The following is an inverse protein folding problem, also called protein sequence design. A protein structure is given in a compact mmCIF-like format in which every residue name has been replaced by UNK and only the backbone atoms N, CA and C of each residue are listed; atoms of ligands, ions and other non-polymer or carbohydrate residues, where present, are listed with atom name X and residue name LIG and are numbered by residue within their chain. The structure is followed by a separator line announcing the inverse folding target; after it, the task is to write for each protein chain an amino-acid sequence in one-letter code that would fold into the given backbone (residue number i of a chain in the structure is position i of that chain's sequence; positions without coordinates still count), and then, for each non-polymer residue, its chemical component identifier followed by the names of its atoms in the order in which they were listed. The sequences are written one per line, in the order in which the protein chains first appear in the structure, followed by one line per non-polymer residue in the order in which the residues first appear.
data_IF_125348652936
#
_entry.id   IF_125348652936
#
_cell.length_a   1.000
_cell.length_b   1.000
_cell.length_c   1.000
_cell.angle_alpha   90.00
_cell.angle_beta   90.00
_cell.angle_gamma   90.00
#
_symmetry.space_group_name_H-M   'P 1'
#
loop_
_entity.id
_entity.type
_entity.pdbx_description
1 polymer ?
#
# COMPACT_ATOMS: atom_id res chain seq x y z
N UNK A 1 -8.69 74.27 -58.14
CA UNK A 1 -8.51 74.44 -56.61
C UNK A 1 -7.48 73.14 -56.43
N UNK A 2 -6.56 73.84 -55.53
CA UNK A 2 -5.08 72.64 -55.38
C UNK A 2 -5.72 71.87 -54.30
N UNK A 3 -5.02 70.24 -54.66
CA UNK A 3 -5.06 68.77 -54.10
C UNK A 3 -3.95 69.68 -52.77
N UNK A 4 -4.01 69.61 -51.59
CA UNK A 4 -3.08 69.48 -50.40
C UNK A 4 -2.76 68.55 -50.32
N UNK A 5 -1.15 68.24 -50.65
CA UNK A 5 -0.81 67.05 -49.82
C UNK A 5 0.02 67.09 -48.39
N UNK A 6 -1.23 66.16 -47.46
CA UNK A 6 -0.23 66.24 -45.97
C UNK A 6 0.90 65.14 -45.94
N UNK A 7 1.89 65.92 -46.04
CA UNK A 7 3.44 65.11 -45.83
C UNK A 7 2.99 64.57 -44.63
N UNK A 8 3.07 63.28 -44.18
CA UNK A 8 3.79 62.52 -43.04
C UNK A 8 5.09 62.82 -42.33
N UNK A 9 4.54 63.83 -41.11
CA UNK A 9 5.94 63.86 -40.40
C UNK A 9 6.66 62.90 -39.79
N UNK A 10 7.69 62.30 -39.82
CA UNK A 10 8.28 61.46 -39.81
C UNK A 10 8.36 61.10 -38.19
N UNK A 11 7.79 60.57 -37.62
CA UNK A 11 7.62 59.67 -35.84
C UNK A 11 9.12 60.65 -35.32
N UNK A 12 9.08 61.01 -34.23
CA UNK A 12 10.46 61.42 -33.26
C UNK A 12 11.08 60.04 -32.91
N UNK A 13 12.32 59.94 -33.16
CA UNK A 13 12.93 58.36 -32.62
C UNK A 13 12.99 58.14 -31.13
N UNK A 14 12.58 59.12 -30.30
CA UNK A 14 12.13 58.74 -29.01
C UNK A 14 10.82 58.33 -28.47
N UNK A 15 9.95 58.70 -29.37
CA UNK A 15 8.42 57.86 -29.55
C UNK A 15 8.68 56.43 -29.75
N UNK A 16 9.21 56.21 -31.04
CA UNK A 16 9.61 54.61 -31.33
C UNK A 16 10.43 54.14 -30.15
N UNK A 17 11.69 54.80 -29.69
CA UNK A 17 12.34 53.89 -28.93
C UNK A 17 11.41 53.89 -27.59
N UNK A 18 10.97 54.43 -26.83
CA UNK A 18 9.36 54.66 -25.72
C UNK A 18 8.44 53.23 -26.48
N UNK A 19 7.67 53.30 -27.14
CA UNK A 19 7.18 51.91 -28.15
C UNK A 19 7.73 50.56 -28.30
N UNK A 20 9.04 50.56 -28.64
CA UNK A 20 9.75 49.47 -28.55
C UNK A 20 10.45 49.00 -26.73
N UNK A 21 10.63 49.79 -26.06
CA UNK A 21 10.95 49.55 -24.59
C UNK A 21 9.61 48.92 -24.04
N UNK A 22 8.12 49.56 -24.26
CA UNK A 22 7.07 49.08 -23.73
C UNK A 22 6.34 48.00 -23.84
N UNK A 23 7.08 47.44 -25.63
CA UNK A 23 6.33 46.35 -26.45
C UNK A 23 7.58 45.25 -25.82
N UNK A 24 8.65 45.42 -25.31
CA UNK A 24 9.72 44.48 -24.86
C UNK A 24 8.91 44.27 -23.25
N UNK A 25 8.79 45.41 -22.58
CA UNK A 25 8.45 45.05 -21.07
C UNK A 25 7.14 44.59 -20.97
N UNK A 26 6.48 44.73 -21.76
CA UNK A 26 4.68 44.11 -22.01
C UNK A 26 5.84 42.43 -22.57
N UNK A 27 6.41 42.34 -23.53
CA UNK A 27 6.74 40.62 -24.12
C UNK A 27 7.22 39.86 -22.50
N UNK A 28 8.21 41.05 -22.14
CA UNK A 28 8.68 40.21 -20.48
C UNK A 28 8.44 39.72 -19.49
N UNK A 29 7.01 40.42 -19.51
CA UNK A 29 5.79 39.91 -18.43
C UNK A 29 5.07 38.76 -18.78
N UNK A 30 5.11 38.61 -20.46
CA UNK A 30 4.17 37.05 -20.43
C UNK A 30 5.19 36.34 -20.92
N UNK A 31 6.87 36.51 -20.84
CA UNK A 31 7.76 35.56 -21.07
C UNK A 31 8.14 34.84 -19.72
N UNK A 32 7.83 35.06 -18.44
CA UNK A 32 7.88 35.11 -17.30
C UNK A 32 7.85 33.54 -16.84
N UNK A 33 8.39 32.47 -16.99
CA UNK A 33 8.16 31.16 -17.24
C UNK A 33 6.72 31.04 -15.35
N UNK A 34 5.74 30.94 -15.49
CA UNK A 34 5.36 30.13 -14.11
C UNK A 34 5.77 29.19 -13.38
N UNK A 35 6.67 29.44 -13.01
CA UNK A 35 7.38 28.54 -12.19
C UNK A 35 6.19 27.49 -11.62
N UNK A 36 5.77 26.27 -12.34
CA UNK A 36 4.78 25.46 -11.76
C UNK A 36 6.00 24.65 -10.75
N UNK A 37 4.98 24.57 -9.46
CA UNK A 37 5.26 23.75 -8.40
C UNK A 37 4.77 22.38 -8.47
N UNK A 38 5.46 21.30 -8.31
CA UNK A 38 4.93 20.01 -7.84
C UNK A 38 3.54 19.98 -7.11
N UNK A 39 2.62 19.68 -7.85
CA UNK A 39 1.39 19.24 -6.62
C UNK A 39 1.24 18.08 -5.87
N UNK A 40 1.56 17.87 -4.76
CA UNK A 40 2.12 17.36 -3.62
C UNK A 40 1.07 16.82 -2.48
N UNK A 41 1.22 15.87 -1.62
CA UNK A 41 0.33 15.46 -1.08
C UNK A 41 -0.44 16.19 0.27
N UNK A 42 0.87 16.97 0.41
CA UNK A 42 0.57 18.46 1.47
C UNK A 42 -0.92 19.19 0.74
N UNK A 43 -1.20 18.97 -0.66
CA UNK A 43 -2.00 20.07 -0.85
C UNK A 43 -3.50 18.95 -1.55
N UNK A 44 -3.34 18.36 -1.32
CA UNK A 44 -4.73 17.21 -1.17
C UNK A 44 -5.51 16.87 0.23
N UNK A 45 -4.19 17.44 1.44
CA UNK A 45 -4.49 16.89 3.06
C UNK A 45 -5.47 18.63 2.79
N UNK A 46 -6.50 18.26 3.97
CA UNK A 46 -6.53 19.83 5.02
C UNK A 46 -6.48 19.46 6.19
N UNK A 47 -5.06 20.11 6.31
CA UNK A 47 -4.33 20.24 7.29
C UNK A 47 -4.69 21.03 8.14
N UNK A 48 -5.30 21.85 8.55
CA UNK A 48 -5.89 22.54 9.08
C UNK A 48 -7.07 21.98 9.48
N UNK A 49 -8.03 21.16 8.90
CA UNK A 49 -8.94 19.87 9.71
C UNK A 49 -7.64 19.27 10.36
N UNK A 50 -6.80 18.17 9.80
CA UNK A 50 -6.36 17.62 10.59
C UNK A 50 -5.75 17.95 11.71
N UNK A 51 -4.88 19.03 12.02
CA UNK A 51 -4.33 19.33 13.34
C UNK A 51 -5.44 19.81 14.30
N UNK A 52 -6.66 20.60 13.59
CA UNK A 52 -7.34 20.75 14.27
C UNK A 52 -8.32 20.12 15.42
N UNK A 53 -8.57 19.12 14.67
CA UNK A 53 -9.64 18.17 15.36
C UNK A 53 -8.83 16.62 15.54
N UNK A 54 -8.06 16.66 15.70
CA UNK A 54 -6.66 15.47 16.19
C UNK A 54 -7.09 15.85 18.05
N UNK A 55 -7.39 14.80 18.93
CA UNK A 55 -6.87 14.71 20.36
C UNK A 55 -5.90 14.19 20.64
N UNK A 56 -4.76 13.94 19.40
CA UNK A 56 -3.24 13.67 20.14
C UNK A 56 -2.66 15.20 19.89
N UNK A 57 -2.91 16.26 19.33
CA UNK A 57 -2.24 17.32 19.14
C UNK A 57 -3.06 18.71 20.14
N UNK A 58 -1.83 19.52 20.74
CA UNK A 58 -2.06 20.66 21.73
C UNK A 58 -1.61 21.69 20.72
N UNK A 59 -2.64 22.94 20.83
CA UNK A 59 -2.12 24.23 20.06
C UNK A 59 -1.39 25.05 20.74
N UNK A 60 -0.18 25.12 20.27
CA UNK A 60 0.53 26.63 21.44
C UNK A 60 0.20 27.43 21.46
N UNK A 61 -0.02 28.23 22.58
CA UNK A 61 -0.31 30.14 21.96
C UNK A 61 1.15 30.23 22.69
N UNK A 62 1.14 31.16 21.99
CA UNK A 62 2.71 32.13 21.90
C UNK A 62 4.02 31.76 21.87
N UNK A 63 3.74 30.21 21.10
CA UNK A 63 5.44 29.82 20.95
C UNK A 63 6.11 30.48 19.74
N UNK A 64 6.88 30.46 20.03
CA UNK A 64 8.17 31.09 18.79
C UNK A 64 8.61 29.60 17.79
N UNK A 65 8.83 28.52 18.39
CA UNK A 65 9.30 27.76 17.62
C UNK A 65 8.28 26.69 16.81
N UNK A 66 6.96 25.96 17.34
CA UNK A 66 5.59 25.38 17.15
C UNK A 66 4.55 25.79 17.51
N UNK A 67 4.00 25.13 16.09
CA UNK A 67 2.63 25.95 16.26
C UNK A 67 1.78 24.79 17.37
N UNK A 68 1.58 23.27 17.08
CA UNK A 68 1.28 22.42 17.77
C UNK A 68 2.67 21.79 18.55
N UNK A 69 2.27 20.75 19.36
CA UNK A 69 2.80 19.94 20.14
C UNK A 69 1.85 18.66 20.55
N UNK A 70 2.53 17.44 20.75
CA UNK A 70 2.10 15.82 21.30
C UNK A 70 0.97 16.69 22.46
N UNK A 71 -0.01 16.06 22.31
CA UNK A 71 -1.06 15.77 23.71
C UNK A 71 -0.35 15.11 24.54
N UNK A 72 -0.46 15.75 26.38
CA UNK A 72 0.31 15.27 27.49
C UNK A 72 -0.28 13.87 27.98
N UNK A 73 -1.63 13.33 27.12
CA UNK A 73 -2.49 11.88 27.30
C UNK A 73 -1.47 11.04 26.72
N UNK A 74 -0.85 11.34 25.13
CA UNK A 74 -0.30 10.47 24.35
C UNK A 74 0.77 9.75 24.82
N UNK A 75 1.33 8.68 25.16
CA UNK A 75 2.26 7.97 25.07
C UNK A 75 2.64 7.29 23.56
N UNK A 76 4.05 7.97 23.59
CA UNK A 76 4.63 7.83 22.19
C UNK A 76 6.06 6.34 22.97
N UNK A 77 5.65 5.65 21.64
CA UNK A 77 6.73 4.38 21.50
C UNK A 77 8.16 5.24 21.62
N UNK A 78 9.16 4.36 22.05
CA UNK A 78 10.38 4.62 22.12
C UNK A 78 11.53 5.26 20.97
N UNK A 79 10.72 4.11 19.88
CA UNK A 79 11.53 4.62 18.81
C UNK A 79 11.33 5.67 17.89
N UNK A 80 9.79 5.94 17.96
CA UNK A 80 9.75 6.92 17.73
C UNK A 80 9.91 8.20 17.78
N UNK A 81 10.84 8.49 18.91
CA UNK A 81 11.19 9.33 19.37
C UNK A 81 12.66 9.89 18.51
N UNK A 82 13.06 8.82 17.70
CA UNK A 82 14.36 8.71 16.49
C UNK A 82 13.86 9.05 15.53
N UNK A 83 12.95 9.53 14.98
CA UNK A 83 12.52 9.91 14.23
C UNK A 83 13.29 11.57 13.64
N UNK A 84 13.88 11.81 12.79
CA UNK A 84 13.98 12.88 11.96
C UNK A 84 13.18 13.90 11.78
N UNK A 85 13.69 15.02 12.32
CA UNK A 85 12.46 16.08 12.44
C UNK A 85 13.15 17.05 11.11
N UNK A 86 12.57 18.37 11.20
CA UNK A 86 12.35 19.20 10.36
C UNK A 86 13.57 20.44 10.96
N UNK A 87 13.81 20.28 12.45
CA UNK A 87 14.90 21.23 13.26
C UNK A 87 16.04 19.87 13.09
N UNK A 88 16.24 18.52 13.31
CA UNK A 88 17.18 18.01 12.86
C UNK A 88 17.55 18.03 11.33
N UNK A 89 16.85 17.64 10.12
CA UNK A 89 17.02 18.18 9.15
C UNK A 89 17.91 19.36 8.34
N UNK A 90 17.64 20.44 9.12
CA UNK A 90 18.25 21.92 9.32
C UNK A 90 19.02 22.27 9.51
N UNK A 91 19.83 21.34 11.16
CA UNK A 91 20.81 21.25 11.08
C UNK A 91 21.86 20.14 10.43
N UNK A 92 21.56 19.23 9.75
CA UNK A 92 22.24 18.73 9.33
C UNK A 92 22.83 19.59 7.52
N UNK A 93 21.67 20.49 7.07
CA UNK A 93 21.98 20.96 5.84
C UNK A 93 22.98 21.76 6.68
N UNK A 94 22.71 23.07 7.34
CA UNK A 94 23.59 23.77 8.05
C UNK A 94 24.92 23.40 8.19
N UNK A 95 24.97 21.86 8.46
CA UNK A 95 26.65 21.58 8.94
C UNK A 95 27.15 21.73 7.16
N UNK A 96 26.60 20.46 6.27
CA UNK A 96 27.03 20.12 5.06
C UNK A 96 26.27 20.64 3.83
N UNK A 97 25.25 21.47 3.74
CA UNK A 97 24.71 21.95 2.69
C UNK A 97 24.10 23.51 2.72
N UNK A 98 24.84 24.52 3.40
CA UNK A 98 24.19 25.74 3.34
C UNK A 98 23.89 26.53 2.40
N UNK A 99 24.14 26.21 1.20
CA UNK A 99 23.46 26.75 -0.16
C UNK A 99 21.98 26.01 -0.43
N UNK A 100 21.70 25.38 0.21
CA UNK A 100 20.08 24.76 0.12
C UNK A 100 19.24 25.53 1.15
N UNK A 101 19.75 26.35 2.64
CA UNK A 101 19.22 27.32 2.91
C UNK A 101 18.59 28.63 2.52
N UNK A 102 18.01 29.18 2.86
CA UNK A 102 17.76 30.60 2.80
C UNK A 102 19.08 31.47 3.16
N UNK A 103 19.31 32.68 2.51
CA UNK A 103 20.36 33.34 3.13
C UNK A 103 20.33 33.89 4.27
N UNK A 104 21.38 33.80 5.03
CA UNK A 104 21.84 34.31 6.42
C UNK A 104 21.94 35.32 6.58
N UNK A 105 20.94 35.58 8.01
CA UNK A 105 21.19 36.61 8.88
C UNK A 105 22.18 36.86 9.11
N UNK A 106 23.14 38.42 8.82
CA UNK A 106 24.27 38.54 10.08
C UNK A 106 24.03 39.41 10.91
N UNK A 107 24.43 38.50 11.87
CA UNK A 107 24.59 38.67 13.64
C UNK A 107 26.01 40.03 13.84
N UNK A 108 26.05 41.40 14.23
CA UNK A 108 26.89 42.00 14.55
C UNK A 108 27.46 41.34 15.75
N UNK A 109 28.54 41.49 15.90
CA UNK A 109 28.84 41.15 17.25
C UNK A 109 30.07 42.27 17.92
N UNK A 110 29.93 43.28 18.98
CA UNK A 110 30.70 44.43 18.86
C UNK A 110 31.62 43.61 20.19
N UNK A 111 32.90 43.53 19.71
CA UNK A 111 34.12 43.26 21.12
C UNK A 111 34.79 44.53 20.91
N UNK A 112 34.66 45.94 21.62
CA UNK A 112 35.70 47.03 21.30
C UNK A 112 35.35 47.55 19.86
N UNK A 113 36.39 47.71 19.42
CA UNK A 113 36.22 48.64 18.05
C UNK A 113 36.13 47.73 16.91
N UNK A 114 36.07 46.50 16.96
CA UNK A 114 36.26 45.44 16.36
C UNK A 114 34.68 44.61 16.35
N UNK A 115 34.15 44.77 14.46
CA UNK A 115 32.78 44.63 14.48
C UNK A 115 32.91 43.40 13.59
N UNK A 116 32.77 41.99 14.42
CA UNK A 116 32.87 40.76 13.69
C UNK A 116 31.23 40.48 13.41
N UNK A 117 31.24 39.95 11.67
CA UNK A 117 29.78 39.55 11.47
C UNK A 117 29.59 37.84 11.30
N UNK A 118 28.50 37.54 11.97
CA UNK A 118 28.50 35.98 12.00
C UNK A 118 27.34 35.92 10.97
N UNK A 119 27.27 34.48 10.04
CA UNK A 119 26.19 33.80 9.41
C UNK A 119 25.28 33.24 10.12
N UNK A 120 23.69 33.72 10.67
CA UNK A 120 23.03 32.83 11.19
C UNK A 120 22.20 32.21 10.12
N UNK A 121 21.69 31.45 10.06
CA UNK A 121 20.58 30.44 9.52
C UNK A 121 19.76 30.34 10.66
N UNK A 122 18.95 31.07 10.78
CA UNK A 122 17.27 30.76 11.87
C UNK A 122 16.51 29.53 11.29
N UNK A 123 16.24 28.86 12.01
CA UNK A 123 15.06 27.93 11.82
C UNK A 123 13.73 28.95 12.35
N UNK A 124 12.66 28.83 11.12
CA UNK A 124 11.72 29.32 11.32
C UNK A 124 10.50 28.32 11.76
N UNK A 125 9.35 29.28 12.41
CA UNK A 125 8.05 28.85 12.84
C UNK A 125 8.18 26.93 12.32
N UNK A 126 8.08 26.15 13.03
CA UNK A 126 7.54 24.86 12.49
C UNK A 126 5.93 24.07 12.91
N UNK A 127 5.42 23.77 12.11
CA UNK A 127 4.16 23.04 12.02
C UNK A 127 4.02 22.66 13.35
N UNK A 128 4.63 21.68 14.34
CA UNK A 128 4.61 21.14 15.52
C UNK A 128 6.03 20.78 15.96
N UNK A 129 6.18 20.12 16.90
CA UNK A 129 7.30 19.48 17.57
C UNK A 129 7.32 17.64 16.50
N UNK A 130 8.07 17.17 16.83
CA UNK A 130 8.44 15.46 15.79
C UNK A 130 7.26 14.46 15.97
N UNK A 131 6.32 15.02 16.92
CA UNK A 131 5.21 14.00 16.94
C UNK A 131 3.97 14.24 15.75
N UNK A 132 3.89 15.57 16.11
CA UNK A 132 3.03 16.17 15.41
C UNK A 132 3.66 16.07 13.62
N UNK A 133 4.74 16.39 13.64
CA UNK A 133 5.50 15.94 11.82
C UNK A 133 5.19 14.70 11.50
N UNK A 134 5.42 13.33 12.66
CA UNK A 134 5.32 12.62 11.56
C UNK A 134 3.79 11.84 11.56
N UNK A 135 3.01 12.64 12.60
CA UNK A 135 1.51 12.14 12.09
C UNK A 135 1.20 13.01 11.02
N UNK A 136 1.42 14.11 11.14
CA UNK A 136 1.54 14.90 9.44
C UNK A 136 2.17 14.57 8.06
N UNK A 137 3.05 13.94 8.03
CA UNK A 137 3.69 12.91 7.09
C UNK A 137 2.52 11.56 6.67
N UNK A 138 2.75 11.03 7.89
CA UNK A 138 1.74 9.51 7.77
C UNK A 138 0.44 9.77 7.09
N UNK A 139 -0.37 11.27 7.97
CA UNK A 139 -1.55 11.34 7.07
C UNK A 139 -1.16 11.84 5.30
N UNK A 140 -0.68 12.71 4.94
CA UNK A 140 -0.06 12.72 3.42
C UNK A 140 0.35 11.26 2.67
N UNK A 141 1.00 10.80 3.17
CA UNK A 141 0.81 9.08 2.26
C UNK A 141 -0.34 8.47 2.38
N UNK A 142 -1.07 8.54 3.93
CA UNK A 142 -2.04 7.78 3.27
C UNK A 142 -3.36 8.83 2.39
N UNK A 143 -3.37 9.85 2.43
CA UNK A 143 -3.73 10.41 1.73
C UNK A 143 -3.46 10.65 -0.04
N UNK A 144 -2.57 10.13 -0.51
CA UNK A 144 -1.57 9.50 -1.38
C UNK A 144 -2.10 7.68 -1.90
N UNK A 145 -1.74 6.89 -0.92
CA UNK A 145 -1.43 5.82 -1.32
C UNK A 145 -2.86 5.15 -0.46
N UNK A 146 -3.05 5.46 0.23
CA UNK A 146 -4.47 4.92 0.83
C UNK A 146 -3.80 4.31 2.32
N UNK A 147 -2.40 3.96 2.41
CA UNK A 147 -1.46 3.34 3.31
C UNK A 147 -0.61 4.14 3.86
N UNK A 148 0.09 3.72 5.27
CA UNK A 148 0.45 3.76 6.43
C UNK A 148 2.47 3.80 6.00
N UNK A 149 2.54 3.21 5.28
CA UNK A 149 3.97 3.16 4.73
C UNK A 149 3.58 2.38 3.25
N UNK A 150 4.66 3.52 2.30
CA UNK A 150 5.37 3.56 1.51
C UNK A 150 5.85 2.24 0.54
N UNK A 151 6.60 1.59 1.63
CA UNK A 151 6.66 0.52 1.03
C UNK A 151 7.01 -0.69 1.90
N UNK A 152 6.66 -1.57 2.29
CA UNK A 152 7.48 -2.50 2.72
C UNK A 152 8.89 -3.36 3.17
N UNK A 153 9.46 -2.44 2.61
CA UNK A 153 10.77 -2.77 2.53
C UNK A 153 11.46 -1.65 3.64
N UNK A 154 10.34 -0.99 4.34
CA UNK A 154 10.90 -0.30 5.73
C UNK A 154 10.21 -0.98 6.65
N UNK A 155 11.13 -1.06 7.82
CA UNK A 155 10.86 -2.04 9.00
C UNK A 155 9.43 -1.05 10.09
N UNK A 156 9.37 0.28 9.95
CA UNK A 156 8.68 0.71 10.63
C UNK A 156 8.79 2.44 9.93
N UNK A 157 7.79 3.38 10.22
CA UNK A 157 7.81 4.58 9.66
C UNK A 157 8.88 5.51 10.26
N UNK A 158 9.53 5.31 11.43
CA UNK A 158 10.85 5.90 11.52
C UNK A 158 11.63 5.76 10.68
N UNK A 159 11.93 4.32 10.14
CA UNK A 159 13.19 3.99 8.93
C UNK A 159 12.87 5.16 7.67
N UNK A 160 11.26 4.95 7.09
CA UNK A 160 10.42 5.42 6.48
C UNK A 160 10.94 7.14 6.28
N UNK A 161 10.95 7.41 7.50
CA UNK A 161 11.25 9.06 7.63
C UNK A 161 12.47 9.53 7.43
N UNK A 162 13.56 8.23 7.92
CA UNK A 162 14.92 8.41 8.23
C UNK A 162 15.10 8.49 6.68
N UNK A 163 15.10 7.37 5.62
CA UNK A 163 15.04 7.45 4.72
C UNK A 163 14.51 8.78 3.58
N UNK A 164 13.68 8.85 3.60
CA UNK A 164 12.71 9.85 2.99
C UNK A 164 13.87 11.71 2.89
N UNK A 165 14.14 11.47 4.57
CA UNK A 165 14.95 12.80 4.43
C UNK A 165 16.65 12.53 4.55
N UNK A 166 16.85 11.40 4.07
CA UNK A 166 17.77 10.86 3.36
C UNK A 166 18.10 11.40 1.89
N UNK A 167 17.09 11.13 1.11
CA UNK A 167 16.86 11.25 -0.23
C UNK A 167 16.78 13.20 -0.12
N UNK A 168 15.99 13.49 0.93
CA UNK A 168 16.29 15.01 0.51
C UNK A 168 17.32 15.68 0.56
N UNK A 169 17.96 15.36 1.62
CA UNK A 169 19.19 15.44 1.78
C UNK A 169 20.36 15.28 0.29
N UNK A 170 20.35 14.30 -0.20
CA UNK A 170 21.39 13.54 -1.71
C UNK A 170 20.21 15.09 -2.54
N UNK A 171 19.15 15.41 -2.69
CA UNK A 171 18.73 16.21 -3.70
C UNK A 171 18.95 17.39 -3.39
N UNK A 172 18.94 17.65 -2.21
CA UNK A 172 19.72 19.57 -1.37
C UNK A 172 21.23 19.75 -2.11
N UNK A 173 21.90 18.61 -2.30
CA UNK A 173 23.18 18.86 -3.12
C UNK A 173 23.18 18.63 -4.11
N UNK A 174 22.46 18.45 -5.02
CA UNK A 174 22.10 19.00 -6.15
C UNK A 174 22.37 20.88 -6.79
N UNK A 175 21.93 21.49 -5.90
CA UNK A 175 21.38 22.93 -5.86
C UNK A 175 20.66 23.54 -6.47
N UNK A 176 19.77 22.96 -6.63
CA UNK A 176 18.44 23.32 -7.62
C UNK A 176 16.75 23.62 -6.44
N UNK A 177 17.80 23.67 -5.35
CA UNK A 177 16.63 23.98 -3.92
C UNK A 177 16.46 24.41 -2.84
N UNK A 178 15.30 25.36 -2.26
CA UNK A 178 15.94 26.01 -0.83
C UNK A 178 14.94 25.34 0.28
N UNK A 179 15.15 25.27 0.97
CA UNK A 179 14.64 24.78 2.15
C UNK A 179 13.55 26.23 2.40
N UNK A 180 12.13 25.96 3.06
CA UNK A 180 11.11 26.52 3.21
C UNK A 180 10.43 26.99 1.83
N UNK A 181 11.58 26.89 0.66
CA UNK A 181 10.97 26.99 -0.56
C UNK A 181 9.93 25.66 -1.24
N UNK A 182 8.79 25.98 -2.12
CA UNK A 182 8.07 24.44 -2.65
C UNK A 182 8.88 24.30 -3.60
N UNK A 183 8.96 22.95 -4.09
CA UNK A 183 9.85 22.07 -4.83
C UNK A 183 9.44 22.75 -6.51
N UNK A 184 10.16 23.23 -7.11
CA UNK A 184 9.88 22.65 -8.80
C UNK A 184 9.20 21.65 -9.05
N UNK A 185 8.70 21.84 -10.54
CA UNK A 185 7.74 20.81 -10.82
C UNK A 185 8.99 19.89 -11.79
N UNK A 186 10.01 20.61 -12.21
CA UNK A 186 11.14 19.95 -12.84
C UNK A 186 12.15 19.52 -12.19
N UNK A 187 12.37 19.96 -11.01
CA UNK A 187 13.47 19.04 -10.23
C UNK A 187 12.59 17.71 -9.39
N UNK A 188 11.29 17.87 -9.24
CA UNK A 188 10.58 16.62 -8.45
C UNK A 188 10.37 15.96 -9.80
N UNK A 189 10.35 16.07 -11.25
CA UNK A 189 9.97 14.97 -12.39
C UNK A 189 11.37 14.04 -12.31
N UNK A 190 12.87 14.81 -12.02
CA UNK A 190 13.67 14.25 -12.48
C UNK A 190 14.73 13.98 -11.55
N UNK A 191 13.78 13.63 -10.04
CA UNK A 191 14.70 13.06 -8.62
C UNK A 191 14.99 11.44 -8.41
N UNK A 192 13.49 11.04 -9.38
CA UNK A 192 13.18 9.83 -9.20
C UNK A 192 12.99 8.70 -7.92
N UNK A 193 13.13 9.61 -6.97
CA UNK A 193 13.14 9.15 -5.51
C UNK A 193 11.82 9.97 -4.88
N UNK A 194 11.16 8.99 -3.83
CA UNK A 194 10.27 9.65 -2.83
C UNK A 194 11.09 10.72 -1.56
N UNK A 195 11.16 11.55 -1.32
CA UNK A 195 11.24 12.92 -0.56
C UNK A 195 10.72 13.27 0.65
N UNK A 196 10.97 14.12 1.94
CA UNK A 196 10.19 15.17 2.47
C UNK A 196 10.89 16.06 2.64
N UNK A 197 10.38 17.38 2.03
CA UNK A 197 11.06 18.63 1.80
C UNK A 197 10.55 19.63 2.85
N UNK A 198 11.03 20.24 3.72
CA UNK A 198 10.61 21.36 4.51
C UNK A 198 10.09 22.63 3.81
N UNK A 199 8.92 22.53 3.59
CA UNK A 199 7.93 23.74 3.00
C UNK A 199 7.46 24.96 3.74
N UNK A 200 6.97 26.40 3.67
CA UNK A 200 6.17 27.50 4.18
C UNK A 200 4.73 26.64 3.67
N UNK A 201 4.48 26.49 4.58
CA UNK A 201 2.33 26.66 4.15
C UNK A 201 1.77 27.25 5.53
N UNK A 202 0.69 27.92 4.68
CA UNK A 202 -0.32 28.22 5.74
C UNK A 202 -1.06 27.88 6.14
N UNK A 203 -1.08 27.53 7.41
CA UNK A 203 -1.85 26.69 8.71
C UNK A 203 -2.50 27.46 9.76
N UNK A 204 -4.14 27.98 9.68
CA UNK A 204 -5.08 28.84 10.43
C UNK A 204 -4.42 30.43 10.73
N UNK A 205 -3.81 30.75 9.05
CA UNK A 205 -3.47 31.73 9.02
C UNK A 205 -2.59 32.00 9.24
N UNK A 206 -1.11 30.81 9.52
CA UNK A 206 0.00 31.66 10.27
C UNK A 206 1.23 30.65 9.59
N UNK A 207 1.99 31.10 8.30
CA UNK A 207 3.05 30.71 8.11
C UNK A 207 4.21 29.68 8.36
N UNK A 208 4.17 28.47 8.65
CA UNK A 208 4.97 28.00 9.32
C UNK A 208 5.59 26.79 8.74
N UNK A 209 6.83 26.08 8.40
CA UNK A 209 7.26 25.20 7.96
C UNK A 209 6.73 23.57 8.40
N UNK A 210 6.25 23.69 7.46
CA UNK A 210 5.47 21.70 7.63
C UNK A 210 6.88 20.72 6.32
N UNK A 211 6.66 19.31 7.15
CA UNK A 211 6.76 18.43 6.47
C UNK A 211 6.01 17.99 4.91
N UNK A 212 6.93 18.36 3.91
CA UNK A 212 5.86 18.20 2.61
C UNK A 212 6.59 16.74 1.91
N UNK A 213 5.33 15.67 1.82
CA UNK A 213 5.55 14.47 0.86
C UNK A 213 5.84 14.59 -0.37
N UNK A 214 6.92 14.50 -0.99
CA UNK A 214 6.79 14.19 -2.66
C UNK A 214 7.40 12.53 -3.01
N UNK A 215 6.31 12.02 -3.65
CA UNK A 215 6.19 10.70 -4.11
C UNK A 215 6.59 10.56 -5.66
N UNK A 216 7.38 9.91 -6.17
CA UNK A 216 7.82 9.32 -7.10
C UNK A 216 6.30 9.19 -7.87
N UNK A 217 6.67 8.89 -9.74
CA UNK A 217 5.31 8.70 -10.27
C UNK A 217 5.41 6.87 -10.62
N UNK A 218 6.60 6.27 -10.34
CA UNK A 218 6.91 4.96 -9.90
C UNK A 218 6.19 4.34 -8.46
N UNK A 219 6.12 5.46 -7.68
CA UNK A 219 5.68 5.08 -6.55
C UNK A 219 3.78 5.24 -6.44
N UNK A 220 3.87 6.25 -7.04
CA UNK A 220 2.04 6.51 -7.15
C UNK A 220 1.59 5.42 -8.12
N UNK A 221 2.08 4.73 -9.33
CA UNK A 221 1.61 4.21 -10.10
C UNK A 221 1.57 2.54 -9.19
N UNK A 222 2.27 2.22 -8.41
CA UNK A 222 2.77 0.75 -7.89
C UNK A 222 2.03 0.77 -6.52
N UNK A 223 2.08 1.74 -5.56
CA UNK A 223 1.59 2.17 -4.60
C UNK A 223 0.31 2.11 -3.80
N UNK A 224 -0.48 2.85 -4.70
CA UNK A 224 -1.46 3.51 -4.61
C UNK A 224 -2.36 2.39 -4.91
N UNK A 225 -3.51 2.55 -3.47
CA UNK A 225 -4.52 1.50 -3.04
C UNK A 225 -5.81 2.06 -4.26
N UNK A 226 -6.75 1.35 -5.25
CA UNK A 226 -7.36 1.93 -6.04
C UNK A 226 -9.01 1.05 -5.50
N UNK A 227 -8.70 0.23 -4.43
CA UNK A 227 -10.02 -0.96 -4.11
C UNK A 227 -9.94 -0.84 -2.52
N UNK A 228 -10.70 -2.08 -2.08
CA UNK A 228 -10.95 -2.17 -0.14
C UNK A 228 -9.73 -3.07 0.03
N UNK A 229 -8.50 -2.05 0.75
CA UNK A 229 -7.41 -2.45 1.34
C UNK A 229 -8.01 -2.37 3.11
N UNK A 230 -7.27 -3.62 3.62
CA UNK A 230 -7.25 -3.37 5.19
C UNK A 230 -5.60 -4.13 4.95
N UNK A 231 -4.74 -3.42 5.84
CA UNK A 231 -3.05 -3.70 5.77
C UNK A 231 -2.93 -3.70 7.13
N UNK A 232 -2.17 -4.58 7.41
CA UNK A 232 -1.18 -4.74 8.78
C UNK A 232 0.25 -4.79 8.68
N UNK A 233 0.52 -3.89 9.51
CA UNK A 233 2.23 -4.27 9.67
C UNK A 233 2.37 -3.75 11.14
N UNK A 234 3.63 -5.05 11.55
CA UNK A 234 3.91 -5.57 12.87
C UNK A 234 4.43 -6.98 12.88
N UNK A 235 4.57 -7.24 13.97
CA UNK A 235 5.47 -8.45 14.34
C UNK A 235 3.73 -9.64 14.57
N UNK A 236 3.00 -9.05 15.21
CA UNK A 236 1.52 -9.76 15.70
C UNK A 236 0.29 -9.06 15.70
N UNK A 237 -0.36 -9.29 15.40
CA UNK A 237 -1.86 -8.88 14.87
C UNK A 237 -2.78 -9.79 15.27
N UNK A 238 -3.60 -9.44 16.88
CA UNK A 238 -4.32 -10.30 16.83
C UNK A 238 -6.35 -9.83 17.33
N UNK A 239 -6.62 -10.94 16.57
CA UNK A 239 -8.55 -10.59 16.02
C UNK A 239 -9.19 -11.96 16.75
N UNK A 240 -10.50 -11.72 17.49
CA UNK A 240 -11.25 -12.58 17.81
C UNK A 240 -11.91 -13.29 16.75
N UNK A 241 -12.35 -12.79 15.83
CA UNK A 241 -13.27 -13.59 14.54
C UNK A 241 -12.24 -12.23 13.20
N UNK A 242 -12.42 -12.96 12.23
CA UNK A 242 -12.24 -12.33 10.75
C UNK A 242 -12.96 -13.02 9.79
N UNK A 243 -13.91 -11.65 9.31
CA UNK A 243 -14.23 -12.09 8.10
C UNK A 243 -14.51 -11.47 7.39
N UNK A 244 -13.56 -11.76 5.82
CA UNK A 244 -13.48 -10.68 4.43
C UNK A 244 -14.33 -11.35 3.81
N UNK A 245 -15.26 -9.84 3.09
CA UNK A 245 -16.48 -10.23 2.41
C UNK A 245 -16.12 -9.30 1.58
N UNK A 246 -15.21 -10.20 0.42
CA UNK A 246 -14.73 -9.20 -1.08
C UNK A 246 -13.56 -7.88 -0.57
N UNK A 247 -12.61 -7.72 -1.21
CA UNK A 247 -11.67 -6.94 -1.32
C UNK A 247 -10.50 -7.68 -0.63
N UNK A 248 -9.09 -6.75 -0.34
CA UNK A 248 -8.44 -7.68 0.18
C UNK A 248 -7.60 -7.33 2.32
N UNK A 249 -7.49 -8.17 2.64
CA UNK A 249 -6.05 -7.97 4.08
C UNK A 249 -5.15 -8.33 3.44
N UNK A 250 -4.61 -7.14 3.50
CA UNK A 250 -2.77 -7.41 3.48
C UNK A 250 -2.07 -7.38 5.10
N UNK A 251 -0.73 -8.59 4.57
CA UNK A 251 -0.18 -8.49 6.05
C UNK A 251 0.98 -8.09 5.73
N UNK A 252 2.11 -7.12 6.24
CA UNK A 252 3.07 -6.95 6.17
C UNK A 252 3.78 -8.24 6.36
N UNK A 253 5.32 -8.21 5.96
CA UNK A 253 6.55 -9.06 6.20
C UNK A 253 6.93 -9.54 7.94
N UNK A 254 6.59 -10.64 7.87
CA UNK A 254 7.05 -11.43 9.04
C UNK A 254 5.75 -10.78 9.82
N UNK A 255 4.62 -10.76 9.77
CA UNK A 255 3.60 -10.37 10.38
C UNK A 255 2.87 -12.03 10.98
N UNK A 256 2.19 -12.29 12.25
CA UNK A 256 1.36 -12.85 12.27
C UNK A 256 0.27 -12.87 13.03
N UNK A 257 -0.99 -13.08 11.90
CA UNK A 257 -2.25 -12.96 11.93
C UNK A 257 -2.60 -13.79 12.78
N UNK A 258 -2.98 -13.35 13.66
CA UNK A 258 -3.77 -14.42 15.37
C UNK A 258 -5.31 -14.30 15.00
N UNK A 259 -5.53 -15.49 14.91
CA UNK A 259 -7.56 -15.19 15.13
C UNK A 259 -7.68 -15.99 15.78
N UNK A 260 -8.40 -15.89 17.53
CA UNK A 260 -8.68 -17.01 18.53
C UNK A 260 -9.83 -18.18 17.99
N UNK A 261 -10.62 -17.41 16.89
CA UNK A 261 -12.07 -18.18 16.64
C UNK A 261 -11.59 -18.70 15.00
N UNK A 262 -12.46 -18.18 14.29
CA UNK A 262 -12.75 -18.19 13.16
C UNK A 262 -11.75 -17.04 12.17
N UNK A 263 -11.29 -17.69 10.72
CA UNK A 263 -10.95 -16.62 9.63
C UNK A 263 -11.96 -17.39 8.44
N UNK A 264 -12.66 -16.70 8.19
CA UNK A 264 -13.93 -16.49 7.37
C UNK A 264 -12.64 -15.92 5.54
N UNK A 265 -12.77 -16.39 4.68
CA UNK A 265 -12.42 -16.14 3.50
C UNK A 265 -12.91 -15.61 2.33
N UNK A 266 -14.21 -14.99 1.99
CA UNK A 266 -15.38 -14.96 1.22
C UNK A 266 -15.06 -15.22 -0.12
N UNK A 267 -16.04 -14.97 -1.22
CA UNK A 267 -15.85 -14.95 -2.75
C UNK A 267 -15.57 -13.48 -3.09
N UNK A 268 -14.61 -13.28 -3.82
CA UNK A 268 -13.97 -12.14 -4.35
C UNK A 268 -12.85 -11.37 -2.75
N UNK A 269 -12.48 -11.97 -1.69
CA UNK A 269 -11.62 -12.02 -0.74
C UNK A 269 -10.55 -12.05 -1.23
N UNK A 270 -9.31 -11.42 -0.73
CA UNK A 270 -8.12 -11.75 -0.57
C UNK A 270 -7.54 -11.85 0.15
N UNK A 271 -6.66 -12.89 0.92
CA UNK A 271 -5.48 -12.72 1.90
C UNK A 271 -4.41 -12.99 2.01
N UNK A 272 -3.44 -11.73 1.74
CA UNK A 272 -2.35 -11.87 1.16
C UNK A 272 -1.42 -11.14 2.20
N UNK A 273 0.47 -11.53 1.54
CA UNK A 273 1.41 -10.68 1.73
C UNK A 273 2.46 -10.80 1.03
N UNK A 274 3.05 -9.07 1.20
CA UNK A 274 3.98 -8.94 0.37
C UNK A 274 5.62 -9.58 0.60
N UNK A 275 5.14 -11.19 1.38
CA UNK A 275 6.66 -11.39 2.17
C UNK A 275 6.13 -13.19 2.36
N UNK A 276 6.17 -13.42 3.61
CA UNK A 276 5.57 -14.57 4.12
C UNK A 276 3.99 -14.18 4.59
N UNK A 277 3.09 -15.00 4.50
CA UNK A 277 2.05 -15.23 5.03
C UNK A 277 1.55 -15.93 6.15
N UNK A 278 1.58 -15.51 7.31
CA UNK A 278 1.65 -16.44 8.54
C UNK A 278 0.12 -16.22 9.13
N UNK A 279 -0.76 -17.54 9.02
CA UNK A 279 -1.87 -17.50 9.88
C UNK A 279 -2.30 -17.92 10.91
N UNK A 280 -2.21 -17.73 12.33
CA UNK A 280 -2.73 -18.72 13.45
C UNK A 280 -4.14 -18.88 13.68
N UNK A 281 -5.28 -19.10 13.53
CA UNK A 281 -6.13 -19.44 13.42
C UNK A 281 -6.67 -20.93 14.88
N UNK A 282 -7.13 -20.34 15.76
CA UNK A 282 -7.78 -21.18 16.73
C UNK A 282 -9.03 -22.02 17.14
N UNK A 283 -9.52 -21.42 15.91
CA UNK A 283 -11.28 -22.14 15.34
C UNK A 283 -10.51 -23.05 13.99
N UNK A 284 -11.28 -21.95 13.08
CA UNK A 284 -11.87 -22.73 11.23
C UNK A 284 -11.39 -21.61 10.81
N UNK A 285 -10.06 -21.51 9.93
CA UNK A 285 -9.86 -21.27 8.75
C UNK A 285 -10.86 -21.64 7.15
N UNK A 286 -11.86 -20.51 6.86
CA UNK A 286 -12.55 -21.61 6.17
C UNK A 286 -12.40 -20.05 4.98
N UNK A 287 -11.37 -20.59 3.63
CA UNK A 287 -11.51 -19.74 2.48
C UNK A 287 -12.78 -20.90 1.60
N UNK A 288 -13.81 -19.93 1.38
CA UNK A 288 -14.72 -20.00 0.76
C UNK A 288 -14.84 -19.67 -0.71
N UNK A 289 -13.90 -20.17 -1.65
CA UNK A 289 -14.08 -18.85 -3.04
C UNK A 289 -12.78 -17.88 -3.03
N UNK A 290 -12.52 -17.65 -2.18
CA UNK A 290 -11.13 -16.81 -1.40
C UNK A 290 -9.59 -17.01 -2.16
N UNK A 291 -9.07 -16.32 -2.10
CA UNK A 291 -7.37 -16.16 -2.54
C UNK A 291 -6.96 -16.44 -0.65
N UNK A 292 -5.76 -17.14 -0.98
CA UNK A 292 -4.86 -17.04 0.32
C UNK A 292 -3.65 -16.92 -0.55
N UNK A 293 -2.46 -15.46 -0.32
CA UNK A 293 -1.68 -15.61 -1.34
C UNK A 293 -0.49 -14.93 -0.89
N UNK A 294 0.99 -15.38 -0.74
CA UNK A 294 2.61 -14.68 -0.33
C UNK A 294 3.35 -14.64 -2.00
N UNK A 295 3.52 -13.79 -1.54
CA UNK A 295 5.29 -13.20 -2.30
C UNK A 295 5.96 -14.52 -2.25
N UNK A 296 6.11 -14.69 -1.23
CA UNK A 296 7.27 -16.09 -0.40
C UNK A 296 6.82 -16.99 -0.15
N UNK A 297 6.54 -17.50 1.04
CA UNK A 297 5.93 -18.89 1.85
C UNK A 297 4.32 -18.40 2.55
N UNK A 298 3.34 -19.42 2.60
CA UNK A 298 2.31 -19.59 3.28
C UNK A 298 2.17 -20.42 4.66
N UNK A 299 2.23 -19.91 5.62
CA UNK A 299 2.38 -21.03 6.52
C UNK A 299 1.26 -20.87 7.67
N UNK A 300 -0.03 -21.87 7.48
CA UNK A 300 -1.14 -21.88 8.08
C UNK A 300 -1.41 -23.15 9.28
N UNK A 301 -1.41 -22.60 10.40
CA UNK A 301 -1.88 -23.37 11.94
C UNK A 301 -2.88 -22.75 12.09
N UNK A 302 -3.97 -23.93 12.00
CA UNK A 302 -5.58 -23.75 12.56
C UNK A 302 -5.95 -25.52 12.44
N UNK A 303 -7.06 -24.58 13.83
CA UNK A 303 -7.87 -26.27 14.53
C UNK A 303 -8.67 -26.74 13.53
N UNK A 304 -8.97 -26.04 12.60
CA UNK A 304 -9.64 -27.22 11.36
C UNK A 304 -9.37 -25.73 10.36
N UNK A 305 -8.95 -27.17 9.20
CA UNK A 305 -8.71 -25.94 7.41
C UNK A 305 -9.82 -26.66 6.65
N UNK A 306 -10.71 -25.39 6.07
CA UNK A 306 -11.53 -25.63 5.06
C UNK A 306 -11.42 -25.03 3.90
N UNK A 307 -10.94 -25.40 2.74
CA UNK A 307 -10.92 -24.88 1.30
C UNK A 307 -12.10 -25.24 0.73
N UNK A 308 -13.27 -24.29 -0.14
CA UNK A 308 -13.97 -24.95 -0.54
C UNK A 308 -14.33 -23.69 -1.91
N UNK A 309 -15.19 -24.35 -2.87
CA UNK A 309 -14.99 -22.98 -4.07
C UNK A 309 -16.79 -23.07 -3.79
N UNK A 310 -17.54 -22.52 -4.18
CA UNK A 310 -19.09 -22.40 -3.85
C UNK A 310 -19.68 -22.14 -4.77
N UNK A 311 -21.01 -22.96 -4.68
CA UNK A 311 -21.57 -23.58 -6.31
C UNK A 311 -22.48 -22.17 -6.53
N UNK A 312 -23.10 -21.55 -7.16
CA UNK A 312 -24.16 -20.50 -7.24
C UNK A 312 -25.38 -21.32 -8.21
N UNK A 313 -26.75 -20.97 -7.59
CA UNK A 313 -27.92 -22.01 -8.42
C UNK A 313 -28.43 -21.32 -9.13
N UNK A 314 -28.79 -21.48 -10.20
CA UNK A 314 -29.74 -20.62 -11.23
C UNK A 314 -30.93 -21.81 -11.76
N UNK A 315 -32.14 -21.00 -12.22
CA UNK A 315 -32.86 -21.44 -12.88
C UNK A 315 -33.79 -20.36 -13.21
N UNK A 316 -34.37 -21.28 -14.55
CA UNK A 316 -35.15 -20.61 -15.84
C UNK A 316 -36.10 -21.24 -15.82
N UNK A 317 -36.98 -20.56 -17.23
CA UNK A 317 -38.31 -21.31 -17.82
C UNK A 317 -38.07 -22.63 -18.16
N UNK A 318 -36.66 -23.45 -18.57
CA UNK A 318 -36.53 -24.20 -19.33
C UNK A 318 -35.16 -25.15 -18.61
N UNK A 319 -34.39 -24.08 -18.10
CA UNK A 319 -33.28 -24.52 -17.61
C UNK A 319 -33.40 -24.44 -15.83
N UNK A 320 -32.48 -25.78 -14.81
CA UNK A 320 -32.07 -25.18 -13.91
C UNK A 320 -30.81 -25.96 -13.62
N UNK A 321 -29.93 -25.34 -13.00
CA UNK A 321 -28.56 -26.06 -12.48
C UNK A 321 -27.79 -25.31 -11.63
N UNK A 322 -26.67 -25.39 -11.09
CA UNK A 322 -25.53 -24.73 -10.57
C UNK A 322 -24.30 -24.31 -11.31
N UNK A 323 -23.82 -23.41 -10.96
CA UNK A 323 -21.92 -23.02 -11.85
C UNK A 323 -21.19 -22.52 -10.55
N UNK A 324 -19.94 -23.33 -11.23
CA UNK A 324 -18.70 -22.49 -10.11
C UNK A 324 -18.54 -21.12 -9.79
N UNK A 325 -18.67 -21.01 -8.42
CA UNK A 325 -18.24 -19.35 -8.33
C UNK A 325 -16.64 -19.49 -8.88
N UNK A 326 -15.97 -18.11 -8.08
CA UNK A 326 -14.17 -18.28 -8.28
C UNK A 326 -14.01 -19.39 -7.69
N UNK A 327 -12.93 -20.02 -7.91
CA UNK A 327 -12.39 -21.20 -7.48
C UNK A 327 -11.28 -20.59 -5.95
N UNK A 328 -11.44 -21.39 -5.20
CA UNK A 328 -11.00 -21.51 -4.36
C UNK A 328 -9.39 -21.27 -3.86
N UNK A 329 -8.13 -20.34 -3.95
CA UNK A 329 -7.28 -20.86 -3.93
C UNK A 329 -5.74 -20.81 -2.57
N UNK A 330 -4.81 -21.38 -2.94
CA UNK A 330 -3.74 -20.92 -1.88
C UNK A 330 -2.20 -20.81 -3.18
N UNK A 331 -1.49 -19.60 -2.97
CA UNK A 331 -0.42 -19.69 -3.73
C UNK A 331 0.60 -19.16 -2.89
N UNK A 332 1.16 -19.78 -3.23
CA UNK A 332 3.28 -18.91 -2.80
C UNK A 332 4.53 -20.03 -3.15
N UNK A 333 5.60 -19.49 -3.01
CA UNK A 333 6.48 -20.35 -2.82
C UNK A 333 6.61 -21.38 -2.30
N UNK A 334 6.83 -21.47 -0.78
CA UNK A 334 6.31 -22.64 -0.18
C UNK A 334 4.87 -22.62 0.64
N UNK A 335 4.10 -23.70 0.25
CA UNK A 335 2.95 -23.76 1.19
C UNK A 335 3.20 -24.92 2.29
N UNK A 336 2.89 -24.64 3.48
CA UNK A 336 2.47 -25.36 4.79
C UNK A 336 1.13 -25.04 5.47
N UNK A 337 0.36 -26.09 5.11
CA UNK A 337 -0.81 -26.23 6.19
C UNK A 337 -0.80 -27.15 7.30
N UNK A 338 -0.60 -26.40 8.49
CA UNK A 338 -0.80 -27.96 9.64
C UNK A 338 -2.52 -27.88 10.37
N UNK A 339 -3.26 -28.51 10.03
CA UNK A 339 -4.70 -28.58 11.14
C UNK A 339 -4.28 -29.19 12.34
N UNK A 340 -4.64 -29.10 13.30
CA UNK A 340 -4.56 -29.75 14.50
C UNK A 340 -6.70 -30.79 14.22
N UNK A 341 -7.02 -30.34 13.29
CA UNK A 341 -8.00 -31.45 12.93
C UNK A 341 -8.19 -31.90 11.61
N UNK A 342 -9.00 -31.82 10.98
CA UNK A 342 -9.06 -32.10 9.54
C UNK A 342 -8.65 -30.64 8.55
N UNK A 343 -8.30 -31.44 7.70
CA UNK A 343 -7.92 -30.69 6.16
C UNK A 343 -8.85 -30.94 5.02
N UNK A 344 -9.65 -30.02 4.46
CA UNK A 344 -10.81 -30.33 3.34
C UNK A 344 -10.64 -29.28 2.32
N UNK A 345 -10.32 -30.13 1.28
CA UNK A 345 -10.22 -29.15 0.05
C UNK A 345 -11.60 -29.37 -0.87
N UNK A 346 -12.08 -28.60 -1.56
CA UNK A 346 -13.58 -29.33 -2.34
C UNK A 346 -13.47 -28.40 -3.34
N UNK A 347 -12.64 -29.09 -4.64
CA UNK A 347 -12.92 -27.92 -5.53
C UNK A 347 -11.86 -27.04 -6.03
N UNK A 348 -10.82 -26.86 -5.44
CA UNK A 348 -9.89 -25.59 -4.78
C UNK A 348 -8.69 -25.70 -4.80
N UNK A 349 -7.82 -24.93 -5.78
CA UNK A 349 -5.91 -24.81 -6.28
C UNK A 349 -5.55 -24.78 -4.91
N UNK A 350 -4.07 -25.18 -4.65
CA UNK A 350 -2.70 -25.40 -3.93
C UNK A 350 -1.84 -24.94 -4.83
N UNK A 351 -0.89 -23.84 -5.28
CA UNK A 351 0.38 -23.91 -6.00
C UNK A 351 1.44 -23.14 -5.10
N UNK A 352 2.48 -23.76 -5.66
CA UNK A 352 3.82 -23.54 -5.12
C UNK A 352 4.88 -24.41 -5.77
N UNK A 353 6.36 -24.06 -4.85
CA UNK A 353 7.22 -25.09 -5.05
C UNK A 353 7.55 -26.55 -4.54
N UNK A 354 6.97 -26.20 -3.18
CA UNK A 354 6.75 -27.29 -2.27
C UNK A 354 5.40 -26.95 -1.37
N UNK A 355 4.50 -28.16 -1.50
CA UNK A 355 2.99 -28.21 -0.66
C UNK A 355 3.24 -28.92 0.26
N UNK A 356 2.65 -28.88 2.05
CA UNK A 356 2.50 -29.95 2.47
C UNK A 356 1.40 -29.27 3.46
N UNK A 357 0.61 -30.37 3.73
CA UNK A 357 -0.33 -30.31 4.21
C UNK A 357 -0.26 -31.43 5.21
N UNK A 358 -0.75 -31.18 6.88
CA UNK A 358 -0.40 -32.22 7.81
C UNK A 358 -1.53 -31.86 9.13
N UNK A 359 -2.60 -32.58 8.99
CA UNK A 359 -3.72 -33.33 9.94
C UNK A 359 -3.53 -34.09 10.87
N UNK A 360 -4.11 -33.56 12.32
CA UNK A 360 -3.76 -34.57 13.03
C UNK A 360 -5.30 -35.31 12.96
N UNK A 361 -6.06 -34.46 12.37
CA UNK A 361 -7.39 -36.00 11.91
C UNK A 361 -6.80 -36.48 10.60
N UNK A 362 -8.15 -36.05 9.51
CA UNK A 362 -7.84 -36.59 8.17
C UNK A 362 -7.45 -35.21 7.08
N UNK A 363 -6.99 -36.18 5.52
CA UNK A 363 -7.05 -35.24 4.64
C UNK A 363 -8.40 -35.69 3.84
N UNK A 364 -8.87 -34.87 3.29
CA UNK A 364 -10.16 -34.43 2.40
C UNK A 364 -9.48 -34.31 1.43
N UNK A 365 -9.06 -34.14 -0.38
CA UNK A 365 -9.15 -33.35 -1.43
C UNK A 365 -10.41 -33.23 -2.30
N UNK A 366 -11.43 -33.37 -2.62
CA UNK A 366 -12.81 -33.95 -2.66
C UNK A 366 -12.80 -32.81 -4.05
N UNK A 367 -13.94 -33.65 -5.50
CA UNK A 367 -14.33 -32.54 -5.97
C UNK A 367 -15.25 -31.67 -6.01
N UNK A 368 -15.65 -30.28 -6.02
CA UNK A 368 -17.17 -29.87 -6.34
C UNK A 368 -17.54 -30.06 -7.26
N UNK A 369 -19.10 -30.14 -7.19
CA UNK A 369 -20.18 -30.99 -8.23
C UNK A 369 -20.97 -29.52 -8.31
N UNK A 370 -21.23 -29.09 -9.62
CA UNK A 370 -22.30 -28.52 -10.21
C UNK A 370 -23.42 -30.00 -11.36
N UNK A 371 -24.81 -28.82 -11.41
CA UNK A 371 -25.46 -29.89 -11.96
C UNK A 371 -26.21 -29.29 -12.85
N UNK A 372 -26.53 -29.41 -14.10
CA UNK A 372 -27.60 -28.73 -14.72
C UNK A 372 -28.26 -30.08 -15.47
N UNK A 373 -29.78 -29.22 -16.00
CA UNK A 373 -31.14 -29.91 -16.34
C UNK A 373 -31.29 -28.79 -17.53
N UNK A 374 -31.66 -29.36 -18.67
CA UNK A 374 -32.75 -28.71 -19.37
C UNK A 374 -34.09 -29.56 -19.71
N UNK A 375 -34.87 -28.69 -19.93
CA UNK A 375 -36.35 -29.08 -20.16
C UNK A 375 -36.66 -28.63 -21.35
N UNK A 376 -36.48 -27.85 -22.23
CA UNK A 376 -36.74 -27.11 -23.65
C UNK A 376 -37.49 -27.89 -24.44
N UNK A 377 -39.09 -27.90 -24.95
CA UNK A 377 -39.28 -28.66 -26.66
C UNK A 377 -38.66 -28.74 -26.98
N UNK A 378 -38.42 -29.41 -27.76
CA UNK A 378 -37.90 -30.04 -29.48
C UNK A 378 -38.75 -30.02 -30.36
N UNK A 379 -39.29 -29.10 -30.87
CA UNK A 379 -40.60 -29.32 -31.33
C UNK A 379 -41.78 -29.26 -30.82
N UNK A 380 -42.40 -30.27 -31.13
CA UNK A 380 -43.63 -31.08 -30.49
C UNK A 380 -43.46 -32.19 -29.44
N UNK A 381 -42.40 -32.55 -29.01
CA UNK A 381 -41.66 -33.22 -27.83
C UNK A 381 -41.12 -32.59 -27.47
N UNK A 382 -41.54 -33.08 -25.45
CA UNK A 382 -40.89 -32.79 -24.50
C UNK A 382 -39.39 -33.39 -24.67
N UNK A 383 -38.44 -32.74 -24.27
CA UNK A 383 -37.11 -33.20 -24.33
C UNK A 383 -36.50 -32.97 -22.58
N UNK A 384 -35.16 -33.53 -22.41
CA UNK A 384 -35.05 -33.30 -20.82
C UNK A 384 -33.41 -34.31 -20.86
N UNK A 385 -32.50 -33.49 -21.03
CA UNK A 385 -31.38 -33.51 -20.91
C UNK A 385 -30.59 -32.64 -19.62
N UNK A 386 -30.00 -33.64 -18.95
CA UNK A 386 -29.16 -33.87 -17.54
C UNK A 386 -27.58 -33.71 -17.52
N UNK A 387 -26.81 -32.74 -17.07
CA UNK A 387 -25.53 -33.23 -16.90
C UNK A 387 -24.91 -32.78 -15.33
N UNK A 388 -23.62 -33.82 -15.20
CA UNK A 388 -22.91 -33.42 -13.76
C UNK A 388 -21.77 -32.98 -14.23
N UNK A 389 -21.23 -32.17 -13.97
CA UNK A 389 -19.70 -31.49 -14.40
C UNK A 389 -19.37 -31.48 -13.00
N UNK A 390 -17.59 -31.72 -12.76
CA UNK A 390 -16.40 -32.07 -11.84
C UNK A 390 -15.74 -30.93 -11.91
N UNK A 391 -15.33 -30.25 -10.63
CA UNK A 391 -14.48 -29.42 -10.88
C UNK A 391 -13.32 -29.95 -9.44
N UNK A 392 -12.26 -30.66 -10.26
CA UNK A 392 -11.08 -31.18 -9.50
C UNK A 392 -10.23 -30.33 -7.91
N UNK A 393 -10.15 -31.12 -7.73
CA UNK A 393 -9.28 -30.39 -6.65
C UNK A 393 -8.16 -30.57 -6.98
N UNK A 394 -7.28 -29.38 -7.21
CA UNK A 394 -5.59 -29.53 -8.14
C UNK A 394 -4.47 -29.00 -6.77
N UNK A 395 -3.49 -29.93 -6.49
CA UNK A 395 -2.37 -29.53 -5.89
C UNK A 395 -1.11 -29.13 -7.16
N UNK A 396 -0.30 -28.39 -7.02
CA UNK A 396 0.70 -28.07 -8.41
C UNK A 396 2.19 -27.74 -7.62
N UNK A 397 2.95 -28.52 -7.46
CA UNK A 397 3.93 -28.43 -7.16
C UNK A 397 5.23 -28.45 -8.13
N UNK A 398 6.44 -27.43 -8.10
CA UNK A 398 7.56 -27.60 -8.84
C UNK A 398 8.61 -28.34 -8.46
N UNK A 399 8.36 -28.48 -7.28
CA UNK A 399 9.20 -29.77 -6.36
C UNK A 399 8.18 -30.94 -5.73
N UNK A 400 8.33 -30.83 -4.70
CA UNK A 400 7.56 -31.85 -3.66
C UNK A 400 6.09 -31.40 -3.24
N UNK A 401 5.37 -32.50 -3.43
CA UNK A 401 3.52 -32.73 -2.05
C UNK A 401 4.12 -33.39 -1.29
N UNK A 402 3.61 -32.94 0.32
CA UNK A 402 3.49 -33.90 1.25
C UNK A 402 2.23 -33.90 1.84
N UNK A 403 1.48 -34.97 2.06
CA UNK A 403 0.54 -35.03 2.63
C UNK A 403 0.71 -36.00 3.96
N UNK A 404 0.48 -35.51 5.10
CA UNK A 404 0.19 -36.40 6.65
C UNK A 404 -0.72 -36.49 7.23
N UNK A 405 -1.59 -37.69 7.43
CA UNK A 405 -2.72 -37.62 8.19
C UNK A 405 -2.62 -38.53 9.48
N UNK A 406 -3.32 -37.87 10.45
CA UNK A 406 -2.76 -39.38 11.87
C UNK A 406 -4.06 -40.02 11.27
N UNK A 407 -5.18 -39.23 11.11
CA UNK A 407 -6.46 -39.99 10.29
C UNK A 407 -6.27 -40.60 8.75
N UNK A 408 -7.46 -40.64 7.81
CA UNK A 408 -7.10 -41.05 6.90
C UNK A 408 -6.92 -40.31 5.70
N UNK A 409 -5.97 -40.34 4.65
CA UNK A 409 -6.20 -39.59 3.51
C UNK A 409 -7.01 -39.92 2.16
N UNK A 410 -8.08 -39.49 2.04
CA UNK A 410 -8.81 -39.17 1.12
C UNK A 410 -8.79 -38.29 -0.34
N UNK A 411 -8.71 -39.19 -1.27
CA UNK A 411 -8.53 -38.44 -2.59
C UNK A 411 -9.74 -39.06 -3.76
N UNK A 412 -10.27 -37.79 -4.34
CA UNK A 412 -11.91 -38.02 -4.90
C UNK A 412 -11.69 -37.08 -5.65
N UNK A 413 -11.61 -37.80 -7.20
CA UNK A 413 -11.56 -36.64 -8.27
C UNK A 413 -10.23 -35.41 -7.63
N UNK A 414 -9.15 -36.29 -7.59
CA UNK A 414 -8.44 -34.60 -7.21
C UNK A 414 -6.85 -35.40 -7.86
N UNK A 415 -6.14 -34.16 -8.24
CA UNK A 415 -5.13 -33.76 -9.24
C UNK A 415 -3.60 -33.55 -8.22
N UNK A 416 -2.87 -34.36 -7.86
CA UNK A 416 -1.48 -33.87 -7.63
C UNK A 416 -0.20 -33.79 -8.04
N UNK A 417 0.15 -33.18 -8.76
CA UNK A 417 1.12 -32.72 -9.78
C UNK A 417 2.54 -32.17 -9.52
N UNK A 418 3.49 -32.79 -9.32
CA UNK A 418 5.09 -32.53 -8.68
C UNK A 418 5.53 -32.31 -10.07
N UNK A 419 6.42 -31.50 -10.51
CA UNK A 419 7.23 -31.28 -11.38
C UNK A 419 8.72 -31.94 -12.02
N UNK A 420 9.53 -31.82 -10.30
CA UNK A 420 10.53 -32.61 -10.22
C UNK A 420 11.08 -33.44 -9.10
N UNK A 421 10.35 -33.38 -7.65
CA UNK A 421 9.97 -33.95 -6.49
C UNK A 421 9.28 -34.80 -7.04
N UNK A 422 8.91 -34.92 -5.36
CA UNK A 422 8.07 -36.70 -5.11
C UNK A 422 6.65 -36.29 -4.44
N UNK A 423 5.83 -36.85 -4.77
CA UNK A 423 4.67 -37.10 -4.10
C UNK A 423 4.38 -38.08 -2.80
N UNK A 424 4.58 -37.72 -1.71
CA UNK A 424 4.48 -38.55 -0.55
C UNK A 424 3.43 -38.21 0.14
N UNK A 425 2.89 -39.50 0.57
CA UNK A 425 1.55 -39.59 1.12
C UNK A 425 0.98 -40.48 2.22
N UNK A 426 1.15 -40.43 3.74
CA UNK A 426 1.20 -40.88 5.00
C UNK A 426 0.43 -40.66 5.98
N UNK A 427 -0.38 -41.79 6.10
CA UNK A 427 -2.31 -41.75 6.35
C UNK A 427 -1.83 -42.51 7.51
N UNK A 428 -2.31 -42.19 8.80
CA UNK A 428 -2.35 -43.02 10.02
C UNK A 428 -3.45 -44.30 9.88
N UNK A 429 -4.38 -44.16 9.27
CA UNK A 429 -5.52 -45.01 8.95
C UNK A 429 -5.95 -45.21 7.41
N UNK A 430 -4.82 -45.03 6.26
CA UNK A 430 -5.04 -45.53 5.33
C UNK A 430 -5.21 -44.39 4.08
N UNK A 431 -4.81 -44.42 2.99
CA UNK A 431 -4.60 -43.95 1.98
C UNK A 431 -6.05 -44.40 0.80
N UNK A 432 -7.09 -43.72 0.55
CA UNK A 432 -8.29 -43.48 -0.49
C UNK A 432 -8.29 -42.89 -1.78
N UNK A 433 -8.39 -43.71 -2.31
CA UNK A 433 -8.40 -42.97 -3.96
C UNK A 433 -9.61 -43.73 -4.68
N UNK A 434 -10.07 -42.96 -5.04
CA UNK A 434 -11.84 -42.99 -4.91
C UNK A 434 -11.89 -41.75 -6.62
N UNK A 435 -12.80 -42.95 -7.43
CA UNK A 435 -13.50 -42.09 -8.64
C UNK A 435 -15.24 -41.53 -7.71
N UNK A 436 -15.17 -40.87 -8.67
CA UNK A 436 -16.45 -40.01 -8.56
C UNK A 436 -17.79 -40.39 -8.09
N UNK A 437 -17.73 -41.64 -8.39
CA UNK A 437 -18.94 -42.81 -7.87
C UNK A 437 -18.45 -43.79 -7.05
N UNK A 438 -17.48 -43.72 -5.64
CA UNK A 438 -17.32 -44.08 -4.40
C UNK A 438 -16.35 -45.48 -4.74
N UNK A 439 -16.10 -46.14 -6.31
CA UNK A 439 -15.30 -46.74 -6.59
C UNK A 439 -14.11 -46.98 -6.12
N UNK A 440 -13.22 -48.16 -5.64
CA UNK A 440 -11.92 -47.39 -5.10
C UNK A 440 -10.88 -48.50 -5.89
N UNK A 441 -9.86 -47.86 -6.28
CA UNK A 441 -8.80 -48.93 -6.20
C UNK A 441 -7.68 -49.41 -5.10
N UNK A 442 -7.84 -50.43 -4.93
CA UNK A 442 -7.06 -50.79 -3.10
C UNK A 442 -5.78 -50.80 -3.87
#
# INVERSE_FOLDING_TARGET
MKKNDFSDRPVPFYKKAIAYLNIFMLLGQMSLPTLAYAYNAFDKLDATHVLNNSPAFTKTTGSSQTQYVKSEHIVELARAREAQSIAGFHRVLRKNRKHALPAPQYIPIMNGKIQVIFPHYPLAKQVGDRFVQTRLIRSQIYAELGRSLISPAYADETAQIVQLYQNAYELAGKGSVTFGEKIPQSVYNSFDKDFIWPEFREINGEQVLSPVLHLSAQTLETRAVNGHLVEFTGSDVNFRDITVNSGTLLTGRDTYLNTARDLNVNPGAEVASDGDLNLFVGGTLRNHSGTLSAAQNVQIIAGQYEQKTLVHRFSNRYEQGSRFGQIASVNGENISIYSMGDIVVQGGTINGNNISLRADGNIRLLSQQTSYVNNAPVGKYDHTSSEIEHLTTKLTAKDSIYLMASGAIELKAAELHADQGVIDILAGQGVYILNELNQSQS
#
